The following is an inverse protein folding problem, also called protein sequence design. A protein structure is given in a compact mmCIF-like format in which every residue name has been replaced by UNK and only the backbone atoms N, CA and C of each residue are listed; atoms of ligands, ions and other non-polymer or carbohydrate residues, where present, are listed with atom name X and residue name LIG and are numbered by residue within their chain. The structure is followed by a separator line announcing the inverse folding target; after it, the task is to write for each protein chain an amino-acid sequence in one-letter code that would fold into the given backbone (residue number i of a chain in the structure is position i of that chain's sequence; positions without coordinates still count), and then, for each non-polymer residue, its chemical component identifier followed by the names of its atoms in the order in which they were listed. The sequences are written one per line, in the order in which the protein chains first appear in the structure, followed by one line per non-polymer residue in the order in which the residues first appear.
data_IF_913493620031
#
_entry.id   IF_913493620031
#
_cell.length_a   1.000
_cell.length_b   1.000
_cell.length_c   1.000
_cell.angle_alpha   90.00
_cell.angle_beta   90.00
_cell.angle_gamma   90.00
#
_symmetry.space_group_name_H-M   'P 1'
#
loop_
_entity.id
_entity.type
_entity.pdbx_description
1 polymer ?
#
# COMPACT_ATOMS: atom_id res chain seq x y z
N UNK A 1 -3.67 -17.97 7.89
CA UNK A 1 -2.14 -17.59 8.19
C UNK A 1 -2.56 -16.52 7.24
N UNK A 2 -1.67 -15.23 7.66
CA UNK A 2 -1.95 -13.85 6.49
C UNK A 2 -0.32 -14.39 5.99
N UNK A 3 -0.81 -14.40 4.31
CA UNK A 3 0.01 -14.26 3.74
C UNK A 3 1.18 -13.48 3.32
N UNK A 4 2.25 -13.67 2.90
CA UNK A 4 3.61 -12.96 3.14
C UNK A 4 3.85 -12.78 1.70
N UNK A 5 4.06 -11.42 1.37
CA UNK A 5 4.01 -10.93 -0.13
C UNK A 5 5.72 -10.68 -0.26
N UNK A 6 6.35 -9.93 0.84
CA UNK A 6 7.62 -9.47 0.95
C UNK A 6 8.83 -9.67 1.52
N UNK A 7 8.43 -11.12 0.86
CA UNK A 7 9.51 -12.26 2.07
C UNK A 7 11.20 -11.75 1.94
N UNK A 8 11.70 -11.78 3.22
CA UNK A 8 12.80 -11.25 3.42
C UNK A 8 13.25 -9.73 3.23
N UNK A 9 12.66 -9.31 3.53
CA UNK A 9 12.38 -7.66 3.42
C UNK A 9 12.06 -7.75 4.92
N UNK A 10 12.84 -6.98 6.26
CA UNK A 10 12.80 -6.11 6.58
C UNK A 10 11.93 -4.81 6.57
N UNK A 11 11.66 -4.12 7.84
CA UNK A 11 11.71 -2.32 7.91
C UNK A 11 12.44 -1.96 7.74
N UNK A 12 12.19 -1.30 6.35
CA UNK A 12 13.42 -0.28 6.07
C UNK A 12 13.59 1.39 7.26
N UNK A 13 14.51 1.21 7.49
CA UNK A 13 15.37 2.41 8.20
C UNK A 13 16.25 3.20 8.02
N UNK A 14 16.46 4.27 8.84
CA UNK A 14 17.37 5.32 8.52
C UNK A 14 18.78 4.52 8.59
N UNK A 15 20.01 4.17 7.90
CA UNK A 15 21.26 3.75 8.40
C UNK A 15 22.60 4.76 7.86
N UNK A 16 21.96 5.76 7.67
CA UNK A 16 23.25 6.81 6.90
C UNK A 16 23.56 6.66 5.64
N UNK A 17 24.21 7.74 5.29
CA UNK A 17 25.10 8.08 3.96
C UNK A 17 25.78 6.93 3.70
N UNK A 18 26.54 6.27 4.32
CA UNK A 18 27.61 4.82 4.07
C UNK A 18 26.77 4.03 4.32
N UNK A 19 25.51 3.35 4.42
CA UNK A 19 24.74 2.16 4.34
C UNK A 19 25.42 1.61 2.99
N UNK A 20 25.68 0.45 2.97
CA UNK A 20 25.53 -0.32 1.87
C UNK A 20 24.22 -1.34 1.38
N UNK A 21 23.24 -1.30 2.54
CA UNK A 21 22.12 -1.43 2.39
C UNK A 21 21.58 -1.24 1.29
N UNK A 22 20.68 -1.71 0.02
CA UNK A 22 20.41 -0.70 -1.47
C UNK A 22 18.60 -0.61 -0.38
N UNK A 23 18.14 -1.18 0.51
CA UNK A 23 16.98 -0.96 1.01
C UNK A 23 17.08 0.05 2.38
N UNK A 24 17.88 0.59 2.43
CA UNK A 24 18.17 1.37 3.60
C UNK A 24 17.81 3.19 3.04
N UNK A 25 17.16 3.70 4.25
CA UNK A 25 16.93 5.42 4.09
C UNK A 25 18.69 5.99 4.11
N UNK A 26 18.77 6.60 3.59
CA UNK A 26 20.55 7.24 3.28
C UNK A 26 20.46 8.56 3.88
N UNK A 27 19.31 9.14 3.34
CA UNK A 27 18.88 10.70 3.81
C UNK A 27 17.54 11.11 4.71
N UNK A 28 17.29 10.41 4.52
CA UNK A 28 15.81 10.50 5.54
C UNK A 28 16.00 10.20 6.85
N UNK A 29 16.54 10.49 7.66
CA UNK A 29 16.40 10.28 9.12
C UNK A 29 15.15 10.89 9.76
N UNK A 30 14.26 10.19 10.00
CA UNK A 30 13.03 10.49 10.75
C UNK A 30 13.07 11.33 12.17
N UNK A 31 13.92 11.35 12.89
CA UNK A 31 14.63 11.89 13.66
C UNK A 31 15.08 13.16 13.85
N UNK A 32 15.72 13.75 12.96
CA UNK A 32 16.70 14.72 12.52
C UNK A 32 15.74 15.93 12.89
N UNK A 33 16.34 16.34 14.04
CA UNK A 33 15.45 17.76 13.97
C UNK A 33 16.09 18.70 13.65
N UNK A 34 14.87 19.81 12.52
CA UNK A 34 15.30 21.30 11.48
C UNK A 34 14.27 22.07 11.79
N UNK A 35 14.13 22.86 12.24
CA UNK A 35 13.92 24.50 12.72
C UNK A 35 12.61 23.75 13.53
N UNK A 36 13.02 23.07 15.25
CA UNK A 36 12.39 22.82 15.92
C UNK A 36 10.96 21.64 16.08
N UNK A 37 11.46 20.97 14.62
CA UNK A 37 10.93 19.81 14.27
C UNK A 37 11.47 18.80 13.66
N UNK A 38 10.73 17.84 13.99
CA UNK A 38 11.94 16.24 13.14
C UNK A 38 11.60 15.98 11.98
N UNK A 39 12.21 15.78 11.00
CA UNK A 39 11.80 15.16 9.51
C UNK A 39 10.83 14.36 9.25
N UNK A 40 10.42 13.79 10.43
CA UNK A 40 9.18 12.89 10.09
C UNK A 40 7.81 14.15 10.26
N UNK A 41 7.83 14.95 11.07
CA UNK A 41 6.94 16.24 11.36
C UNK A 41 6.79 17.01 10.03
N UNK A 42 8.08 17.40 9.49
CA UNK A 42 8.15 18.01 8.14
C UNK A 42 7.27 17.22 6.99
N UNK A 43 7.90 16.06 6.28
CA UNK A 43 7.26 15.05 5.40
C UNK A 43 6.64 13.88 5.88
N UNK A 44 5.18 14.33 5.64
CA UNK A 44 4.14 13.66 5.85
C UNK A 44 3.57 12.65 4.61
N UNK A 45 4.86 11.27 4.25
CA UNK A 45 4.28 10.58 3.56
C UNK A 45 3.52 9.81 3.08
N UNK A 46 2.25 9.36 1.84
CA UNK A 46 1.53 8.90 1.72
C UNK A 46 1.68 8.09 0.17
N UNK A 47 1.39 6.59 0.50
CA UNK A 47 0.86 5.89 -0.33
C UNK A 47 0.15 6.08 -1.36
N UNK A 48 0.49 6.05 -2.44
CA UNK A 48 -0.93 6.25 -3.27
C UNK A 48 -1.26 4.53 -3.36
N UNK A 49 -2.34 3.83 -3.28
CA UNK A 49 -2.75 2.56 -2.80
C UNK A 49 -2.79 2.29 -4.85
N UNK A 50 -3.81 3.16 -6.26
CA UNK A 50 -3.74 2.91 -7.38
C UNK A 50 -2.31 2.58 -8.03
N UNK A 51 -1.47 3.70 -7.83
CA UNK A 51 -0.15 3.46 -8.71
C UNK A 51 0.60 2.08 -7.98
N UNK A 52 0.62 2.07 -6.57
CA UNK A 52 1.31 0.67 -5.92
C UNK A 52 1.48 -1.03 -6.11
N UNK A 53 -0.28 -0.54 -6.31
CA UNK A 53 -0.82 -1.71 -6.17
C UNK A 53 -2.11 -1.96 -6.63
N UNK A 54 -2.65 -1.17 -8.24
CA UNK A 54 -3.18 -1.24 -9.11
C UNK A 54 -2.90 -1.33 -10.66
N UNK A 55 -1.59 -0.83 -10.36
CA UNK A 55 -1.07 -0.28 -11.79
C UNK A 55 0.05 -1.33 -12.65
N UNK A 56 -0.77 -1.92 -13.47
CA UNK A 56 -0.40 -2.56 -14.57
C UNK A 56 0.75 -2.31 -15.63
N UNK A 57 1.00 -1.25 -15.17
CA UNK A 57 2.08 -0.81 -16.78
C UNK A 57 1.18 -0.55 -18.34
N UNK A 58 -0.21 -0.74 -18.04
CA UNK A 58 -0.91 -0.14 -19.28
C UNK A 58 -0.48 1.45 -19.44
N UNK A 59 -0.47 1.24 -20.90
CA UNK A 59 -0.38 2.64 -21.53
C UNK A 59 -1.26 2.64 -23.02
N UNK A 60 -1.33 4.11 -23.53
CA UNK A 60 -1.94 4.07 -24.60
C UNK A 60 -1.22 3.41 -26.14
N UNK A 61 -0.24 2.73 -25.59
CA UNK A 61 0.46 1.64 -27.02
C UNK A 61 0.04 0.25 -26.26
N UNK A 62 -0.16 0.14 -25.46
CA UNK A 62 -0.50 -1.19 -25.04
C UNK A 62 -1.11 -1.82 -24.12
N UNK A 63 -1.71 -2.74 -23.47
CA UNK A 63 -1.89 -3.25 -22.82
C UNK A 63 -0.88 -3.56 -21.16
N UNK A 64 -1.27 -3.87 -19.91
CA UNK A 64 -0.86 -3.91 -18.94
C UNK A 64 -0.29 -5.15 -19.09
N UNK A 65 1.42 -5.08 -18.68
CA UNK A 65 2.14 -6.58 -18.93
C UNK A 65 2.62 -7.19 -17.60
N UNK A 66 2.20 -5.95 -16.21
CA UNK A 66 2.39 -6.95 -15.15
C UNK A 66 1.22 -7.14 -14.71
N UNK A 67 1.91 -8.38 -13.94
CA UNK A 67 1.04 -9.39 -13.10
C UNK A 67 1.51 -9.47 -11.59
N UNK A 68 0.38 -9.28 -10.60
CA UNK A 68 0.61 -8.73 -9.35
C UNK A 68 0.17 -10.16 -8.26
N UNK A 69 1.25 -10.80 -7.56
CA UNK A 69 0.88 -12.19 -6.89
C UNK A 69 -0.68 -12.10 -5.94
N UNK A 70 -1.57 -11.06 -5.85
CA UNK A 70 -2.16 -10.66 -5.05
C UNK A 70 -3.25 -10.69 -6.15
N UNK A 71 -3.06 -10.72 -7.18
CA UNK A 71 -4.36 -10.51 -8.44
C UNK A 71 -4.39 -12.11 -9.00
N UNK A 72 -4.07 -13.18 -8.64
CA UNK A 72 -4.18 -14.53 -8.85
C UNK A 72 -5.28 -15.03 -8.21
N UNK A 73 -6.06 -15.15 -7.48
CA UNK A 73 -7.35 -15.19 -6.94
C UNK A 73 -8.57 -15.37 -7.72
N UNK A 74 -9.17 -16.23 -8.35
CA UNK A 74 -10.60 -15.77 -8.92
C UNK A 74 -11.50 -15.20 -8.21
N UNK A 75 -11.66 -15.08 -6.98
CA UNK A 75 -12.80 -14.53 -6.43
C UNK A 75 -12.27 -13.09 -5.90
N UNK A 76 -13.19 -12.35 -6.33
CA UNK A 76 -12.83 -11.01 -6.24
C UNK A 76 -12.73 -10.70 -4.66
N UNK A 77 -13.37 -11.23 -4.12
CA UNK A 77 -13.56 -10.83 -2.46
C UNK A 77 -12.24 -11.05 -2.17
N UNK A 78 -11.56 -12.46 -2.25
CA UNK A 78 -10.31 -12.47 -1.62
C UNK A 78 -9.34 -12.28 -2.37
N UNK A 79 -9.12 -11.95 -4.08
CA UNK A 79 -8.30 -11.15 -4.22
C UNK A 79 -8.48 -9.38 -4.24
N UNK A 80 -9.07 -8.92 -3.52
CA UNK A 80 -9.32 -7.68 -2.96
C UNK A 80 -8.58 -7.42 -1.30
N UNK A 81 -8.48 -8.91 -0.59
CA UNK A 81 -7.96 -9.23 0.58
C UNK A 81 -6.42 -9.44 0.25
N UNK A 82 -6.70 -10.06 -0.41
CA UNK A 82 -5.23 -9.96 -0.99
C UNK A 82 -4.30 -9.32 -1.06
N UNK A 83 -4.83 -8.38 -2.12
CA UNK A 83 -4.32 -7.51 -2.56
C UNK A 83 -3.99 -6.02 -0.73
N UNK A 84 -4.98 -5.97 -0.15
CA UNK A 84 -5.06 -5.39 1.02
C UNK A 84 -3.91 -6.16 1.87
N UNK A 85 -3.77 -7.05 1.85
CA UNK A 85 -2.55 -7.86 2.61
C UNK A 85 -1.55 -7.51 2.46
N UNK A 86 -1.23 -7.43 1.13
CA UNK A 86 0.02 -6.93 0.13
C UNK A 86 0.53 -5.28 0.39
N UNK A 87 -0.44 -4.49 0.07
CA UNK A 87 -0.41 -2.76 0.71
C UNK A 87 0.19 -2.64 2.07
N UNK A 88 -0.67 -3.27 3.29
CA UNK A 88 -0.52 -3.26 4.86
C UNK A 88 0.98 -3.40 4.39
N UNK A 89 1.47 -4.43 3.94
CA UNK A 89 2.51 -4.69 4.54
C UNK A 89 3.51 -4.21 4.14
N UNK A 90 3.32 -3.74 2.71
CA UNK A 90 4.38 -3.11 2.19
C UNK A 90 4.50 -1.63 2.87
N UNK A 91 3.47 -0.88 3.06
CA UNK A 91 3.35 0.12 3.76
C UNK A 91 3.89 0.58 5.42
N UNK A 92 4.03 -0.75 6.08
CA UNK A 92 4.52 -0.97 7.26
C UNK A 92 5.95 -1.30 7.15
N UNK A 93 6.41 -1.61 6.23
CA UNK A 93 7.47 -2.29 6.00
C UNK A 93 8.30 -0.85 6.05
N UNK A 94 7.42 0.17 5.19
CA UNK A 94 8.81 1.05 4.29
C UNK A 94 8.33 2.48 5.11
N UNK A 95 7.33 2.17 6.39
CA UNK A 95 6.89 3.12 7.31
C UNK A 95 5.79 4.45 6.76
N UNK A 96 5.23 4.30 5.93
CA UNK A 96 4.71 5.47 5.34
C UNK A 96 3.56 5.44 6.25
N UNK A 97 3.63 6.66 7.01
CA UNK A 97 2.41 7.02 8.26
C UNK A 97 0.72 7.34 6.99
N UNK A 98 0.76 7.44 6.08
CA UNK A 98 -0.22 7.46 5.51
C UNK A 98 -0.87 7.11 4.03
N UNK A 99 -1.83 6.33 3.45
CA UNK A 99 -2.16 6.65 2.64
C UNK A 99 -3.37 6.60 2.00
N UNK A 100 -3.13 6.77 0.58
CA UNK A 100 -4.84 6.91 -0.20
C UNK A 100 -4.97 6.31 -1.10
N UNK A 101 -6.13 5.67 -1.29
CA UNK A 101 -7.00 4.98 -2.20
C UNK A 101 -8.26 5.82 -2.87
N UNK A 102 -8.72 5.24 -3.65
CA UNK A 102 -10.69 5.34 -4.35
C UNK A 102 -11.00 4.06 -3.84
N UNK A 103 -12.17 4.28 -3.51
CA UNK A 103 -13.01 2.82 -2.92
C UNK A 103 -12.93 1.90 -4.50
N UNK A 104 -12.60 1.99 -5.89
CA UNK A 104 -12.45 1.38 -6.70
C UNK A 104 -11.42 0.42 -6.76
N UNK A 105 -10.34 1.12 -5.95
CA UNK A 105 -9.30 0.58 -6.26
C UNK A 105 -8.72 -0.70 -4.92
N UNK A 106 -10.32 -0.92 -3.99
CA UNK A 106 -9.99 -1.67 -2.90
C UNK A 106 -11.42 -3.21 -3.22
N UNK A 107 -11.71 -2.98 -4.60
CA UNK A 107 -12.32 -3.96 -5.16
C UNK A 107 -13.08 -3.77 -6.32
N UNK A 108 -12.96 -4.75 -7.08
CA UNK A 108 -13.79 -4.34 -8.51
C UNK A 108 -15.26 -4.06 -8.49
N UNK A 109 -15.48 -3.21 -9.44
CA UNK A 109 -16.99 -2.83 -9.20
C UNK A 109 -18.05 -3.86 -9.34
N UNK A 110 -17.99 -4.77 -9.76
CA UNK A 110 -18.94 -5.82 -10.20
C UNK A 110 -19.92 -5.15 -11.39
N UNK A 111 -21.39 -6.35 -11.17
CA UNK A 111 -22.37 -6.35 -12.50
C UNK A 111 -23.20 -4.92 -11.82
N UNK A 112 -23.63 -4.56 -10.61
CA UNK A 112 -24.40 -3.43 -9.67
C UNK A 112 -24.01 -3.03 -8.67
N UNK A 113 -24.37 -1.94 -8.53
CA UNK A 113 -24.42 -0.83 -7.37
C UNK A 113 -24.54 -1.56 -5.84
N UNK A 114 -25.39 -2.22 -5.85
CA UNK A 114 -25.93 -3.42 -4.25
C UNK A 114 -24.90 -4.04 -4.50
N UNK A 115 -24.24 -4.87 -5.58
CA UNK A 115 -23.08 -5.75 -5.73
C UNK A 115 -21.70 -5.19 -5.04
N UNK A 116 -21.75 -4.08 -5.63
CA UNK A 116 -20.23 -3.29 -5.36
C UNK A 116 -20.56 -2.68 -4.07
N UNK A 117 -21.28 -2.64 -3.41
CA UNK A 117 -21.38 -1.85 -2.01
C UNK A 117 -21.96 -2.81 -1.14
N UNK A 118 -21.66 -4.27 -1.41
CA UNK A 118 -21.87 -5.26 -0.66
C UNK A 118 -20.56 -5.75 -0.68
N UNK A 119 -20.10 -5.83 -1.69
CA UNK A 119 -18.52 -6.08 -1.55
C UNK A 119 -17.27 -5.75 -0.91
N UNK A 120 -17.75 -4.32 -1.35
CA UNK A 120 -16.82 -3.47 -0.04
C UNK A 120 -17.27 -3.46 1.34
N UNK A 121 -18.61 -3.20 0.96
CA UNK A 121 -18.64 -3.60 3.00
C UNK A 121 -17.75 -4.92 3.79
N UNK A 122 -18.54 -6.15 2.78
CA UNK A 122 -17.26 -7.00 3.09
C UNK A 122 -15.93 -7.32 3.60
N UNK A 123 -15.00 -6.53 2.74
CA UNK A 123 -13.96 -6.36 2.48
C UNK A 123 -13.68 -5.63 3.77
N UNK A 124 -14.13 -4.14 4.10
CA UNK A 124 -14.16 -3.38 5.20
C UNK A 124 -13.81 -4.56 6.37
N UNK A 125 -15.24 -4.76 6.56
CA UNK A 125 -15.05 -5.70 7.85
C UNK A 125 -14.39 -6.65 8.40
N UNK A 126 -13.60 -6.93 7.74
CA UNK A 126 -12.53 -8.03 7.88
C UNK A 126 -11.24 -7.73 8.14
N UNK A 127 -11.20 -6.15 8.66
CA UNK A 127 -9.79 -5.56 8.93
C UNK A 127 -10.39 -4.54 10.11
N UNK A 128 -9.83 -5.20 11.20
CA UNK A 128 -10.24 -3.91 12.29
C UNK A 128 -9.73 -2.70 12.16
N UNK A 129 -10.64 -1.49 12.16
CA UNK A 129 -10.53 0.02 12.45
C UNK A 129 -9.17 0.35 11.24
N UNK A 130 -9.54 -0.02 10.10
CA UNK A 130 -8.59 1.18 9.56
C UNK A 130 -9.02 2.86 9.36
N UNK A 131 -8.31 3.70 9.99
CA UNK A 131 -8.15 4.77 10.41
C UNK A 131 -8.34 5.45 9.21
N UNK A 132 -9.78 6.20 8.53
CA UNK A 132 -9.51 7.02 7.40
C UNK A 132 -9.13 8.20 7.80
N UNK A 133 -8.44 8.57 8.01
CA UNK A 133 -7.83 9.88 7.79
C UNK A 133 -7.91 10.81 6.49
N UNK A 134 -8.95 11.46 6.35
CA UNK A 134 -8.96 12.36 6.19
C UNK A 134 -8.41 13.76 6.18
N UNK A 135 -7.52 14.12 5.17
CA UNK A 135 -7.16 15.34 5.37
C UNK A 135 -7.35 16.68 4.76
#
# INVERSE_FOLDING_TARGET
MTKTYFKGIDKISYEGKESDNPLAFRYYDPNRMIGGKTMKEHFKFAIAYWHSFCGTGGDPFGPGTISHPWDANPDPIQRAKDKMDAAFEFITKIGAPYYCFHDIDMIDEGNSLVEYEKCTSKAKRNRGKITLGYG
#
